data_IF_357406501666
#
_entry.id   IF_357406501666
#
_cell.length_a   1.000
_cell.length_b   1.000
_cell.length_c   1.000
_cell.angle_alpha   90.00
_cell.angle_beta   90.00
_cell.angle_gamma   90.00
#
_symmetry.space_group_name_H-M   'P 1'
#
loop_
_entity.id
_entity.type
_entity.pdbx_description
1 polymer ?
#
# COMPACT_ATOMS: atom_id res chain seq x y z
N UNK A 1 -8.33 -33.53 15.79
CA UNK A 1 -6.94 -32.87 16.57
C UNK A 1 -7.38 -31.64 16.59
N UNK A 2 -8.64 -30.86 17.07
CA UNK A 2 -8.97 -29.73 17.04
C UNK A 2 -7.89 -28.44 17.31
N UNK A 3 -7.69 -27.61 15.82
CA UNK A 3 -6.76 -26.51 15.74
C UNK A 3 -7.40 -25.58 16.61
N UNK A 4 -6.42 -24.89 17.79
CA UNK A 4 -6.68 -23.83 18.58
C UNK A 4 -6.57 -22.32 17.48
N UNK A 5 -7.24 -21.87 16.90
CA UNK A 5 -6.85 -20.52 16.61
C UNK A 5 -6.06 -19.62 16.99
N UNK A 6 -4.86 -18.89 16.75
CA UNK A 6 -3.88 -18.02 17.57
C UNK A 6 -4.33 -17.01 16.58
N UNK A 7 -4.96 -16.22 17.45
CA UNK A 7 -5.19 -15.04 17.79
C UNK A 7 -4.07 -13.90 17.29
N UNK A 8 -3.63 -13.69 15.93
CA UNK A 8 -2.82 -12.79 15.56
C UNK A 8 -3.38 -11.42 16.48
N UNK A 9 -2.80 -11.30 17.70
CA UNK A 9 -2.21 -10.20 18.45
C UNK A 9 -2.01 -8.77 17.56
N UNK A 10 -2.10 -8.63 16.18
CA UNK A 10 -1.50 -6.59 15.97
C UNK A 10 -1.82 -6.03 16.86
N UNK A 11 -0.57 -5.56 17.30
CA UNK A 11 -0.34 -4.75 18.34
C UNK A 11 -0.73 -2.98 17.71
N UNK A 12 -1.23 -2.67 18.15
CA UNK A 12 -2.36 -1.27 16.90
C UNK A 12 -0.78 -0.44 17.09
N UNK A 13 -0.57 -0.16 15.89
CA UNK A 13 0.26 0.87 15.86
C UNK A 13 -0.37 1.79 16.55
N UNK A 14 0.33 2.47 16.85
CA UNK A 14 -0.56 3.97 17.86
C UNK A 14 -1.05 5.28 16.59
N UNK A 15 -1.92 4.76 16.01
CA UNK A 15 -2.49 5.97 14.96
C UNK A 15 -2.46 7.10 15.74
N UNK A 16 -1.68 7.85 15.90
CA UNK A 16 -2.08 9.46 16.53
C UNK A 16 -2.98 9.90 15.74
N UNK A 17 -4.14 9.97 16.62
CA UNK A 17 -5.10 11.12 16.24
C UNK A 17 -4.70 11.99 15.35
N UNK A 18 -5.16 12.26 14.13
CA UNK A 18 -4.91 13.72 13.42
C UNK A 18 -5.38 14.73 14.46
N UNK A 19 -4.35 15.87 14.67
CA UNK A 19 -4.29 17.05 15.33
C UNK A 19 -5.34 17.85 14.14
N UNK A 20 -6.33 18.59 14.88
CA UNK A 20 -7.25 19.35 13.92
C UNK A 20 -6.61 20.83 14.73
N UNK A 21 -5.51 21.76 13.54
CA UNK A 21 -5.05 23.03 14.07
C UNK A 21 -6.10 23.87 15.05
N UNK A 22 -7.35 23.80 14.80
CA UNK A 22 -8.45 24.44 15.26
C UNK A 22 -8.60 24.20 17.14
N UNK A 23 -8.19 23.05 17.12
CA UNK A 23 -8.33 22.57 18.77
C UNK A 23 -7.00 22.98 19.19
N UNK A 24 -5.92 23.15 18.90
CA UNK A 24 -4.76 23.62 19.88
C UNK A 24 -4.81 25.04 19.80
N UNK A 25 -4.84 24.80 21.79
CA UNK A 25 -4.57 26.03 22.48
C UNK A 25 -2.75 26.39 22.44
N UNK A 26 -3.26 27.55 22.26
CA UNK A 26 -1.22 28.50 21.91
C UNK A 26 -1.37 28.85 23.04
N UNK A 27 0.00 28.64 23.79
CA UNK A 27 0.50 29.52 25.07
C UNK A 27 1.42 30.62 24.65
N UNK A 28 1.43 31.31 23.37
CA UNK A 28 1.70 32.02 22.80
C UNK A 28 1.62 32.87 21.26
N UNK A 29 1.52 33.92 21.08
CA UNK A 29 1.64 34.50 19.32
C UNK A 29 2.07 33.41 18.67
N UNK A 30 3.61 33.75 19.15
CA UNK A 30 5.12 33.12 18.35
C UNK A 30 4.64 31.64 18.24
N UNK A 31 4.01 30.67 19.02
CA UNK A 31 3.42 29.74 19.26
C UNK A 31 2.71 29.03 18.11
N UNK A 32 1.45 30.19 17.88
CA UNK A 32 0.36 30.22 17.14
C UNK A 32 0.94 30.51 15.54
N UNK A 33 1.85 31.83 15.44
CA UNK A 33 2.22 32.03 14.15
C UNK A 33 3.27 30.55 13.38
N UNK A 34 3.86 30.32 14.14
CA UNK A 34 4.59 28.85 13.60
C UNK A 34 4.26 27.86 13.24
N UNK A 35 2.86 27.94 14.04
CA UNK A 35 1.99 26.64 13.73
C UNK A 35 1.56 26.64 12.41
N UNK A 36 0.55 28.25 12.07
CA UNK A 36 -0.09 28.46 10.81
C UNK A 36 1.09 28.41 9.93
N UNK A 37 2.32 28.99 10.22
CA UNK A 37 3.64 28.51 8.93
C UNK A 37 3.98 27.61 8.70
N UNK A 38 3.58 26.59 9.62
CA UNK A 38 4.06 24.86 9.15
C UNK A 38 2.55 24.90 8.52
N UNK A 39 1.53 24.50 8.31
CA UNK A 39 -0.13 24.41 8.42
C UNK A 39 -0.36 25.09 6.94
N UNK A 40 -0.05 26.37 6.33
CA UNK A 40 0.43 26.75 5.06
C UNK A 40 1.47 26.04 3.94
N UNK A 41 3.09 25.85 4.58
CA UNK A 41 3.72 25.04 3.85
C UNK A 41 3.06 23.43 3.77
N UNK A 42 2.28 22.92 4.18
CA UNK A 42 1.90 21.35 3.98
C UNK A 42 0.43 21.80 3.15
N UNK A 43 -0.25 22.73 2.97
CA UNK A 43 -1.28 22.81 2.99
C UNK A 43 -1.47 22.76 0.85
N UNK A 44 -1.84 21.96 0.56
CA UNK A 44 -1.77 21.20 -0.96
C UNK A 44 -3.25 22.54 -1.47
N UNK A 45 -2.99 23.64 -2.24
CA UNK A 45 -4.06 24.33 -2.78
C UNK A 45 -4.24 23.31 -4.21
N UNK A 46 -5.95 23.46 -4.46
CA UNK A 46 -6.46 22.85 -5.76
C UNK A 46 -5.50 22.84 -6.74
N UNK A 47 -4.92 24.14 -7.51
CA UNK A 47 -4.18 24.56 -8.49
C UNK A 47 -2.88 23.86 -8.45
N UNK A 48 -2.23 23.27 -7.40
CA UNK A 48 -1.12 23.08 -6.76
C UNK A 48 -1.38 21.36 -6.95
N UNK A 49 -2.34 20.76 -6.51
CA UNK A 49 -3.18 19.31 -7.14
C UNK A 49 -3.31 19.06 -8.42
N UNK A 50 -3.96 20.37 -9.40
CA UNK A 50 -3.85 19.64 -10.75
C UNK A 50 -2.24 20.01 -11.64
N UNK A 51 -1.31 20.56 -11.00
CA UNK A 51 0.09 20.57 -11.33
C UNK A 51 1.17 19.46 -11.01
N UNK A 52 0.62 19.21 -9.48
CA UNK A 52 1.41 17.49 -9.65
C UNK A 52 1.02 16.46 -10.29
N UNK A 53 -0.55 16.21 -10.48
CA UNK A 53 -1.28 15.99 -11.22
C UNK A 53 -0.85 15.35 -12.82
N UNK A 54 -0.24 16.82 -13.30
CA UNK A 54 -0.19 17.06 -14.70
C UNK A 54 1.49 16.49 -14.58
N UNK A 55 2.02 16.69 -14.18
CA UNK A 55 3.57 16.38 -14.33
C UNK A 55 3.76 14.62 -13.62
N UNK A 56 3.23 14.28 -12.77
CA UNK A 56 3.01 12.95 -12.61
C UNK A 56 2.41 12.10 -14.12
N UNK A 57 1.33 12.79 -14.75
CA UNK A 57 0.93 12.23 -16.13
C UNK A 57 2.27 12.13 -17.25
N UNK A 58 3.04 13.60 -17.49
CA UNK A 58 3.87 13.51 -17.48
C UNK A 58 5.26 12.20 -17.72
N UNK A 59 5.32 12.18 -16.04
CA UNK A 59 6.59 11.39 -15.73
C UNK A 59 6.00 9.96 -16.08
N UNK A 60 4.59 9.80 -16.01
CA UNK A 60 4.38 8.21 -16.81
C UNK A 60 4.63 8.32 -18.02
N UNK A 61 4.13 9.09 -18.59
CA UNK A 61 4.35 9.60 -20.17
C UNK A 61 6.04 9.26 -20.93
N UNK A 62 6.58 9.68 -19.94
CA UNK A 62 7.86 9.69 -20.47
C UNK A 62 8.53 7.97 -19.93
N UNK A 63 8.25 7.74 -19.02
CA UNK A 63 8.37 6.46 -18.22
C UNK A 63 7.99 4.84 -19.25
N UNK A 64 6.98 5.21 -20.00
CA UNK A 64 6.46 4.40 -21.00
C UNK A 64 7.07 4.59 -22.44
N UNK A 65 8.31 5.89 -22.57
CA UNK A 65 8.47 5.46 -24.07
C UNK A 65 9.85 5.40 -24.21
N UNK A 66 10.87 5.24 -22.77
CA UNK A 66 12.04 4.58 -22.65
C UNK A 66 12.62 4.28 -21.29
N UNK A 67 13.59 3.04 -20.88
CA UNK A 67 14.22 3.05 -19.99
C UNK A 67 14.83 4.32 -19.61
N UNK A 68 15.31 4.34 -18.27
CA UNK A 68 16.16 5.38 -17.21
C UNK A 68 15.63 6.56 -16.49
N UNK A 69 14.12 6.53 -17.10
CA UNK A 69 13.44 7.36 -16.64
C UNK A 69 13.10 7.85 -15.14
N UNK A 70 12.79 8.42 -14.44
CA UNK A 70 12.27 8.96 -13.20
C UNK A 70 11.38 7.75 -12.50
N UNK A 71 10.19 7.98 -13.94
CA UNK A 71 8.89 6.50 -13.35
C UNK A 71 9.37 5.66 -14.40
N UNK A 72 9.89 4.33 -13.88
CA UNK A 72 10.13 3.02 -14.79
C UNK A 72 9.30 2.44 -15.73
N UNK A 73 7.74 2.64 -14.93
CA UNK A 73 6.77 2.30 -15.72
C UNK A 73 6.85 0.84 -16.23
N UNK A 74 7.17 -0.19 -15.59
CA UNK A 74 7.67 -1.34 -16.08
C UNK A 74 6.79 -2.25 -16.40
N UNK A 75 6.90 -3.08 -17.36
CA UNK A 75 5.71 -3.81 -17.60
C UNK A 75 5.43 -5.37 -16.85
N UNK A 76 4.34 -4.91 -16.48
CA UNK A 76 3.83 -6.41 -15.37
C UNK A 76 3.43 -7.91 -16.15
N UNK A 77 3.24 -7.53 -17.45
CA UNK A 77 3.50 -8.83 -18.62
C UNK A 77 1.90 -9.49 -18.28
N UNK A 78 0.78 -8.58 -17.61
CA UNK A 78 -0.75 -9.27 -17.13
C UNK A 78 -1.38 -8.29 -18.03
N UNK A 79 -2.15 -9.30 -18.95
CA UNK A 79 -2.52 -8.66 -20.28
C UNK A 79 -4.18 -8.68 -20.15
N UNK A 80 -4.97 -8.95 -19.62
CA UNK A 80 -5.76 -9.41 -18.85
C UNK A 80 -6.44 -9.27 -17.46
N UNK A 81 -7.61 -8.75 -17.43
CA UNK A 81 -8.59 -8.77 -16.00
C UNK A 81 -9.32 -9.83 -15.80
N UNK A 82 -9.58 -10.17 -14.56
CA UNK A 82 -10.44 -11.33 -13.73
C UNK A 82 -11.93 -10.31 -13.96
N UNK A 83 -13.18 -11.18 -14.52
CA UNK A 83 -14.32 -10.96 -14.73
C UNK A 83 -14.99 -11.93 -13.49
N UNK A 84 -14.30 -12.26 -12.74
CA UNK A 84 -15.01 -13.63 -11.35
C UNK A 84 -15.93 -14.40 -12.15
N UNK A 85 -15.68 -14.87 -13.49
CA UNK A 85 -16.35 -16.29 -13.97
C UNK A 85 -15.09 -17.64 -13.72
N UNK A 86 -13.91 -17.21 -13.60
CA UNK A 86 -12.64 -17.38 -13.11
C UNK A 86 -12.52 -19.09 -12.49
N UNK A 87 -12.52 -20.07 -12.46
CA UNK A 87 -12.98 -21.41 -11.73
C UNK A 87 -11.28 -22.24 -11.72
N UNK A 88 -11.24 -22.47 -11.04
CA UNK A 88 -9.51 -23.82 -10.51
C UNK A 88 -8.89 -23.52 -9.37
N UNK A 89 -8.03 -24.20 -9.43
CA UNK A 89 -6.75 -24.26 -8.16
C UNK A 89 -5.71 -23.36 -8.36
N UNK A 90 -5.11 -22.44 -8.02
CA UNK A 90 -4.11 -22.27 -8.09
C UNK A 90 -2.69 -21.81 -6.52
N UNK A 91 -2.13 -21.79 -6.79
CA UNK A 91 -0.49 -21.86 -5.76
C UNK A 91 -0.10 -19.98 -6.24
N UNK A 92 -0.15 -19.32 -5.27
CA UNK A 92 0.79 -18.24 -5.09
C UNK A 92 1.95 -18.38 -4.08
N UNK A 93 3.29 -18.09 -4.42
CA UNK A 93 4.23 -17.86 -3.21
C UNK A 93 4.92 -16.85 -3.42
N UNK A 94 4.93 -16.18 -2.04
CA UNK A 94 5.46 -14.75 -1.87
C UNK A 94 6.43 -14.94 -0.80
N UNK A 95 7.56 -14.21 -1.26
CA UNK A 95 8.67 -14.34 -0.53
C UNK A 95 9.03 -12.57 -0.02
N UNK A 96 8.60 -12.76 0.99
CA UNK A 96 9.22 -11.79 1.90
C UNK A 96 10.62 -11.70 2.85
N UNK A 97 11.15 -10.54 3.15
CA UNK A 97 12.55 -10.80 3.82
C UNK A 97 12.96 -11.83 4.99
N UNK A 98 11.57 -12.02 5.80
CA UNK A 98 11.66 -12.97 6.78
C UNK A 98 11.12 -14.59 7.03
N UNK A 99 9.60 -14.58 5.71
CA UNK A 99 8.90 -15.54 5.55
C UNK A 99 8.76 -15.50 4.18
N UNK A 100 8.28 -17.15 3.78
CA UNK A 100 8.22 -17.69 2.47
C UNK A 100 6.61 -17.57 3.20
N UNK A 101 5.10 -17.27 2.54
CA UNK A 101 4.10 -17.38 2.14
C UNK A 101 3.63 -18.24 1.15
N UNK A 102 2.89 -19.61 1.31
CA UNK A 102 2.34 -20.32 0.27
C UNK A 102 0.55 -20.15 0.99
N UNK A 103 0.33 -20.08 -0.86
CA UNK A 103 -1.20 -20.05 -0.89
C UNK A 103 -1.71 -20.74 -1.68
N UNK A 104 -2.56 -21.47 -0.99
CA UNK A 104 -3.67 -22.14 -2.24
C UNK A 104 -4.74 -21.51 -2.28
N UNK A 105 -5.62 -21.23 -3.20
CA UNK A 105 -6.42 -20.04 -4.18
C UNK A 105 -7.06 -21.02 -4.96
N UNK A 106 -8.43 -21.23 -4.24
CA UNK A 106 -9.37 -21.90 -4.91
C UNK A 106 -10.76 -20.76 -5.57
N UNK A 107 -10.89 -20.84 -6.52
CA UNK A 107 -11.77 -19.79 -7.67
C UNK A 107 -13.33 -20.46 -8.10
N UNK A 108 -14.21 -20.56 -7.29
CA UNK A 108 -15.29 -21.12 -7.48
C UNK A 108 -16.55 -20.96 -8.70
N UNK A 109 -16.40 -19.93 -9.13
CA UNK A 109 -16.69 -18.61 -9.67
C UNK A 109 -17.92 -17.83 -9.58
N UNK A 110 -18.66 -17.01 -9.70
CA UNK A 110 -18.95 -15.80 -9.42
C UNK A 110 -18.25 -15.10 -8.45
N UNK A 111 -17.15 -15.01 -8.09
CA UNK A 111 -16.13 -13.72 -7.87
C UNK A 111 -16.06 -14.46 -6.34
N UNK A 112 -16.44 -15.64 -5.69
CA UNK A 112 -16.12 -16.25 -4.65
C UNK A 112 -14.37 -16.90 -4.68
N UNK A 113 -13.92 -16.46 -3.72
CA UNK A 113 -12.30 -17.30 -3.79
C UNK A 113 -12.36 -17.83 -1.84
N UNK A 114 -11.86 -19.03 -2.15
CA UNK A 114 -11.56 -19.70 -0.85
C UNK A 114 -9.81 -19.67 -1.10
N UNK A 115 -9.41 -19.91 0.18
CA UNK A 115 -7.72 -19.86 0.79
C UNK A 115 -7.51 -20.36 1.71
N UNK A 116 -6.12 -21.23 1.68
CA UNK A 116 -5.65 -22.21 2.48
C UNK A 116 -4.22 -21.73 2.62
N UNK A 117 -3.68 -21.32 3.61
CA UNK A 117 -2.32 -20.52 3.75
C UNK A 117 -1.41 -20.71 4.77
N UNK A 118 0.45 -20.92 4.44
CA UNK A 118 0.97 -21.25 5.44
C UNK A 118 2.37 -20.73 5.40
N UNK A 119 2.87 -19.90 6.38
CA UNK A 119 4.23 -19.13 6.43
C UNK A 119 5.26 -20.13 6.75
N UNK A 120 6.25 -19.79 6.26
CA UNK A 120 7.66 -20.37 7.16
C UNK A 120 8.31 -19.25 7.48
N UNK A 121 9.14 -19.64 8.17
CA UNK A 121 10.47 -18.80 8.45
C UNK A 121 11.37 -18.86 7.69
N UNK A 122 12.52 -18.16 6.59
CA UNK A 122 13.33 -18.12 5.95
C UNK A 122 14.98 -18.06 6.83
N UNK A 123 15.48 -19.38 6.63
CA UNK A 123 16.63 -19.31 7.33
C UNK A 123 17.52 -18.11 6.90
N UNK A 124 18.29 -17.12 7.77
CA UNK A 124 19.30 -16.04 7.86
C UNK A 124 20.78 -16.87 6.62
N UNK A 125 20.47 -17.81 6.26
CA UNK A 125 21.81 -18.78 5.53
C UNK A 125 21.63 -18.56 4.59
N UNK A 126 19.79 -18.69 3.87
CA UNK A 126 19.63 -17.80 2.44
C UNK A 126 19.25 -17.32 2.08
N UNK A 127 19.40 -15.86 3.16
CA UNK A 127 19.16 -14.60 2.68
C UNK A 127 20.65 -13.99 1.76
#
# INVERSE_FOLDING_TARGET
MTSTPIASKIIPKATRASIDPSQIEYSSDRQRNAVNALINEFTISPQLLQDVKANFIEGMNKGLKKDGETMAMVTSYVMGRLDGSEVGSYLALDVGGTNLRVVAVHLTGGGEITTRQTKYRIDEKLK
#
